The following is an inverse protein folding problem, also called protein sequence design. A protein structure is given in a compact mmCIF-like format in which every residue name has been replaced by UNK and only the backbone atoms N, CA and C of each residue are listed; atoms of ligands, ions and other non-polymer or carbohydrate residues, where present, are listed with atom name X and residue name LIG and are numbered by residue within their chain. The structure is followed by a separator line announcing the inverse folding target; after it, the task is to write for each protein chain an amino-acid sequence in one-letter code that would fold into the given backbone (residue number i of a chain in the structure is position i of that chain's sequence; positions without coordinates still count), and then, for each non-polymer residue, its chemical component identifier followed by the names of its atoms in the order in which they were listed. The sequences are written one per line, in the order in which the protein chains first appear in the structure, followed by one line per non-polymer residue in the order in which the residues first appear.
data_IF_695305645634
#
_entry.id   IF_695305645634
#
_cell.length_a   1.000
_cell.length_b   1.000
_cell.length_c   1.000
_cell.angle_alpha   90.00
_cell.angle_beta   90.00
_cell.angle_gamma   90.00
#
_symmetry.space_group_name_H-M   'P 1'
#
loop_
_entity.id
_entity.type
_entity.pdbx_description
1 polymer ?
#
# COMPACT_ATOMS: atom_id res chain seq x y z
N UNK A 1 12.03 -7.69 -21.90
CA UNK A 1 12.52 -8.11 -20.30
C UNK A 1 12.14 -9.50 -19.26
N UNK A 2 11.50 -10.35 -20.00
CA UNK A 2 11.06 -11.48 -19.91
C UNK A 2 11.94 -12.95 -19.75
N UNK A 3 13.01 -12.38 -20.49
CA UNK A 3 14.18 -13.75 -20.59
C UNK A 3 14.71 -13.79 -19.00
N UNK A 4 14.98 -12.30 -18.44
CA UNK A 4 15.71 -12.39 -16.83
C UNK A 4 14.75 -12.72 -16.26
N UNK A 5 13.52 -12.22 -16.30
CA UNK A 5 12.21 -12.36 -15.21
C UNK A 5 12.10 -13.74 -15.38
N UNK A 6 12.11 -14.28 -16.41
CA UNK A 6 12.00 -15.91 -16.61
C UNK A 6 13.44 -16.59 -16.28
N UNK A 7 14.29 -15.86 -15.61
CA UNK A 7 15.46 -16.87 -15.24
C UNK A 7 15.32 -17.93 -13.70
N UNK A 8 15.70 -18.98 -13.99
CA UNK A 8 16.04 -20.29 -13.06
C UNK A 8 17.06 -19.73 -12.11
N UNK A 9 17.68 -18.81 -12.02
CA UNK A 9 18.82 -18.10 -11.18
C UNK A 9 17.63 -16.95 -10.44
N UNK A 10 17.54 -17.69 -9.12
CA UNK A 10 16.72 -16.09 -8.40
C UNK A 10 17.34 -15.29 -8.16
N UNK A 11 18.69 -14.91 -7.69
CA UNK A 11 19.57 -13.45 -7.76
C UNK A 11 18.60 -12.89 -9.06
N UNK A 12 19.25 -13.14 -9.80
CA UNK A 12 19.13 -12.25 -11.55
C UNK A 12 17.63 -12.42 -11.59
N UNK A 13 16.87 -13.27 -11.23
CA UNK A 13 15.62 -12.55 -11.67
C UNK A 13 14.64 -11.87 -10.57
N UNK A 14 15.12 -11.98 -8.97
CA UNK A 14 14.53 -10.81 -8.10
C UNK A 14 15.50 -9.44 -8.47
N UNK A 15 16.53 -9.36 -8.71
CA UNK A 15 17.23 -8.06 -9.12
C UNK A 15 16.43 -7.75 -10.35
N UNK A 16 16.44 -8.60 -11.43
CA UNK A 16 15.51 -8.07 -12.91
C UNK A 16 14.28 -7.44 -12.50
N UNK A 17 13.32 -8.24 -11.87
CA UNK A 17 12.22 -7.40 -11.07
C UNK A 17 12.18 -6.14 -10.61
N UNK A 18 12.98 -5.90 -9.41
CA UNK A 18 13.62 -4.93 -8.73
C UNK A 18 13.63 -3.72 -9.99
N UNK A 19 14.35 -3.71 -10.84
CA UNK A 19 14.92 -3.19 -12.20
C UNK A 19 13.43 -2.89 -12.50
N UNK A 20 12.70 -3.30 -13.24
CA UNK A 20 11.16 -3.06 -13.98
C UNK A 20 10.57 -2.49 -13.10
N UNK A 21 10.61 -2.16 -11.95
CA UNK A 21 9.74 -1.89 -10.68
C UNK A 21 10.63 -0.27 -10.67
N UNK A 22 11.25 -0.24 -10.87
CA UNK A 22 12.24 1.35 -10.85
C UNK A 22 12.30 1.59 -12.08
N UNK A 23 12.24 1.39 -13.10
CA UNK A 23 11.83 2.10 -14.28
C UNK A 23 10.26 2.00 -14.54
N UNK A 24 9.44 1.68 -14.21
CA UNK A 24 8.10 1.64 -14.26
C UNK A 24 7.80 2.57 -13.19
N UNK A 25 7.86 2.70 -12.28
CA UNK A 25 8.10 3.98 -10.89
C UNK A 25 8.07 5.09 -11.95
N UNK A 26 9.33 5.52 -12.41
CA UNK A 26 9.52 6.80 -12.89
C UNK A 26 8.47 6.82 -14.48
N UNK A 27 8.60 5.63 -14.83
CA UNK A 27 7.24 6.14 -16.40
C UNK A 27 6.22 6.37 -15.75
N UNK A 28 5.93 6.65 -14.33
CA UNK A 28 4.37 6.98 -13.99
C UNK A 28 5.05 8.92 -13.70
N UNK A 29 6.14 9.09 -13.94
CA UNK A 29 5.98 10.61 -13.26
C UNK A 29 5.78 11.52 -14.75
N UNK A 30 4.80 12.72 -14.30
CA UNK A 30 4.19 13.35 -15.47
C UNK A 30 2.52 12.84 -15.70
N UNK A 31 2.23 11.82 -15.40
CA UNK A 31 1.09 11.53 -16.12
C UNK A 31 0.13 11.77 -15.33
N UNK A 32 -1.11 11.96 -15.79
CA UNK A 32 -2.24 13.04 -15.30
C UNK A 32 -3.13 11.44 -14.64
N UNK A 33 -4.39 11.50 -13.92
CA UNK A 33 -5.33 10.88 -13.23
C UNK A 33 -5.84 10.13 -14.88
N UNK A 34 -6.38 8.74 -14.71
CA UNK A 34 -6.39 8.38 -15.70
C UNK A 34 -5.71 7.83 -17.44
N UNK A 35 -4.65 8.86 -17.46
CA UNK A 35 -3.57 8.42 -18.25
C UNK A 35 -2.86 6.62 -18.04
N UNK A 36 -3.00 5.91 -19.29
CA UNK A 36 -2.51 4.97 -19.19
C UNK A 36 -0.93 4.82 -19.15
N UNK A 37 0.03 3.63 -18.62
CA UNK A 37 1.34 3.36 -18.45
C UNK A 37 1.85 3.54 -19.86
N UNK A 38 2.85 4.12 -20.15
CA UNK A 38 3.26 3.82 -21.41
C UNK A 38 4.18 2.66 -22.21
N UNK A 39 4.59 1.98 -20.81
CA UNK A 39 5.03 0.71 -21.12
C UNK A 39 4.14 -0.34 -21.34
N UNK A 40 2.74 -0.42 -21.37
CA UNK A 40 2.18 -1.25 -21.07
C UNK A 40 2.30 -2.29 -22.58
N UNK A 41 2.15 -1.50 -23.62
CA UNK A 41 1.55 -2.36 -24.63
C UNK A 41 3.01 -2.90 -24.90
N UNK A 42 4.35 -2.46 -24.36
CA UNK A 42 5.27 -2.84 -25.42
C UNK A 42 5.81 -4.65 -24.16
N UNK A 43 5.13 -4.58 -22.68
CA UNK A 43 5.61 -4.97 -21.68
C UNK A 43 4.24 -6.40 -22.03
N UNK A 44 3.11 -6.22 -22.45
CA UNK A 44 2.35 -6.87 -23.19
C UNK A 44 2.88 -7.53 -24.46
N UNK A 45 3.11 -7.18 -25.27
CA UNK A 45 4.00 -7.58 -26.56
C UNK A 45 5.10 -8.84 -26.32
N UNK A 46 5.81 -8.25 -25.22
CA UNK A 46 7.07 -9.05 -24.81
C UNK A 46 6.98 -10.65 -24.27
N UNK A 47 5.37 -10.18 -23.50
CA UNK A 47 5.09 -11.47 -22.67
C UNK A 47 5.49 -11.12 -21.47
N UNK A 48 6.11 -10.04 -20.75
CA UNK A 48 7.04 -9.94 -19.60
C UNK A 48 5.73 -9.60 -18.24
N UNK A 49 4.25 -9.27 -18.85
CA UNK A 49 3.27 -9.24 -18.06
C UNK A 49 2.97 -10.32 -18.09
N UNK A 50 2.48 -11.32 -18.93
CA UNK A 50 2.23 -13.20 -18.43
C UNK A 50 2.91 -13.21 -17.19
N UNK A 51 4.17 -13.39 -17.41
CA UNK A 51 5.42 -14.17 -16.44
C UNK A 51 5.53 -13.29 -15.16
N UNK A 52 5.12 -11.90 -15.36
CA UNK A 52 5.01 -11.75 -14.16
C UNK A 52 3.58 -11.87 -12.84
N UNK A 53 2.55 -12.09 -14.25
CA UNK A 53 1.31 -13.05 -13.41
C UNK A 53 1.59 -14.26 -13.00
N UNK A 54 2.13 -15.45 -13.37
CA UNK A 54 2.88 -16.33 -13.37
C UNK A 54 3.60 -16.31 -12.05
N UNK A 55 4.43 -15.61 -11.70
CA UNK A 55 5.43 -15.21 -11.26
C UNK A 55 4.51 -15.20 -9.85
N UNK A 56 3.87 -13.98 -9.56
CA UNK A 56 3.49 -13.41 -8.44
C UNK A 56 2.47 -14.80 -7.91
N UNK A 57 1.76 -15.79 -8.47
CA UNK A 57 1.15 -16.87 -8.29
C UNK A 57 2.12 -18.27 -7.50
N UNK A 58 3.47 -18.32 -8.29
CA UNK A 58 4.43 -19.50 -7.84
C UNK A 58 5.12 -19.05 -7.06
N UNK A 59 5.77 -17.31 -6.69
CA UNK A 59 6.92 -17.09 -5.65
C UNK A 59 6.79 -17.01 -4.77
N UNK A 60 7.57 -17.70 -3.93
CA UNK A 60 7.11 -18.05 -2.53
C UNK A 60 8.16 -16.48 -1.37
N UNK A 61 8.90 -16.18 -2.04
CA UNK A 61 9.60 -14.81 -1.13
C UNK A 61 9.05 -13.72 -1.35
N UNK A 62 8.35 -12.83 0.12
CA UNK A 62 7.59 -11.82 0.51
C UNK A 62 8.06 -10.84 -0.15
N UNK A 63 9.33 -10.45 -0.34
CA UNK A 63 9.66 -9.30 -1.07
C UNK A 63 9.25 -9.29 -2.58
N UNK A 64 9.88 -10.22 -2.96
CA UNK A 64 9.37 -10.61 -4.57
C UNK A 64 8.33 -10.50 -5.03
N UNK A 65 7.46 -11.45 -4.22
CA UNK A 65 5.64 -10.95 -4.46
C UNK A 65 5.72 -9.66 -4.32
N UNK A 66 5.77 -8.85 -3.11
CA UNK A 66 5.31 -7.53 -3.14
C UNK A 66 6.09 -6.47 -4.48
N UNK A 67 6.96 -6.82 -4.45
CA UNK A 67 7.53 -6.14 -5.95
C UNK A 67 6.99 -6.39 -7.41
N UNK A 68 6.65 -7.59 -7.63
CA UNK A 68 5.66 -7.81 -8.66
C UNK A 68 4.41 -7.61 -8.36
N UNK A 69 3.30 -7.53 -7.54
CA UNK A 69 2.56 -6.69 -7.14
C UNK A 69 2.59 -4.71 -7.51
N UNK A 70 3.66 -4.23 -6.79
CA UNK A 70 3.55 -3.20 -7.03
C UNK A 70 3.91 -2.95 -9.22
N UNK A 71 4.51 -3.63 -9.24
CA UNK A 71 5.13 -4.02 -10.28
C UNK A 71 3.64 -3.79 -11.90
N UNK A 72 2.82 -4.58 -11.19
CA UNK A 72 1.50 -4.91 -11.96
C UNK A 72 0.93 -3.83 -11.52
N UNK A 73 0.13 -3.16 -10.44
CA UNK A 73 -0.05 -1.89 -10.26
C UNK A 73 -0.10 -0.62 -10.94
N UNK A 74 1.57 -0.35 -11.03
CA UNK A 74 2.02 0.47 -11.72
C UNK A 74 1.33 0.39 -13.65
N UNK A 75 1.89 -0.42 -13.89
CA UNK A 75 1.68 -1.25 -15.19
C UNK A 75 -0.23 -1.00 -15.72
N UNK A 76 -0.96 -1.66 -15.11
CA UNK A 76 -2.11 -1.59 -15.23
C UNK A 76 -2.71 -0.29 -14.05
N UNK A 77 -2.00 0.71 -14.28
CA UNK A 77 -2.58 2.12 -14.11
C UNK A 77 -3.62 3.15 -14.90
N UNK A 78 -5.41 2.95 -14.63
CA UNK A 78 -6.51 3.27 -15.56
C UNK A 78 -6.46 2.02 -16.58
N UNK A 79 -6.03 0.90 -16.23
CA UNK A 79 -6.72 -0.32 -16.87
C UNK A 79 -7.40 -1.23 -15.67
N UNK A 80 -8.21 -1.95 -16.40
CA UNK A 80 -8.39 -2.98 -15.46
C UNK A 80 -7.60 -4.02 -15.24
N UNK A 81 -7.49 -4.77 -14.31
CA UNK A 81 -6.70 -5.75 -13.83
C UNK A 81 -7.33 -7.24 -14.47
N UNK A 82 -6.30 -8.14 -14.66
CA UNK A 82 -7.32 -9.35 -15.15
C UNK A 82 -7.64 -10.04 -13.89
N UNK A 83 -9.31 -10.30 -14.09
CA UNK A 83 -10.07 -10.88 -12.77
C UNK A 83 -9.59 -11.94 -11.97
N UNK A 84 -8.82 -12.83 -12.27
CA UNK A 84 -7.74 -13.70 -12.22
C UNK A 84 -7.14 -13.36 -10.74
N UNK A 85 -6.29 -12.48 -11.08
CA UNK A 85 -5.57 -11.97 -9.35
C UNK A 85 -5.69 -10.68 -9.24
N UNK A 86 -6.72 -10.08 -9.42
CA UNK A 86 -7.33 -8.75 -8.87
C UNK A 86 -7.27 -8.77 -7.79
N UNK A 87 -8.06 -9.65 -6.79
CA UNK A 87 -8.41 -10.31 -5.36
C UNK A 87 -7.00 -9.67 -4.37
N UNK A 88 -5.78 -10.34 -5.34
CA UNK A 88 -5.38 -10.73 -4.68
C UNK A 88 -3.97 -9.65 -5.24
N UNK A 89 -3.47 -9.39 -5.86
CA UNK A 89 -2.82 -7.80 -5.84
C UNK A 89 -3.22 -6.64 -5.18
N UNK A 90 -5.24 -6.64 -5.17
CA UNK A 90 -5.11 -5.57 -3.74
C UNK A 90 -4.86 -5.88 -2.53
N UNK A 91 -5.11 -7.22 -1.91
CA UNK A 91 -4.51 -7.72 -0.55
C UNK A 91 -3.27 -7.60 -0.44
N UNK A 92 -2.46 -8.06 -1.39
CA UNK A 92 -1.05 -7.95 -0.96
C UNK A 92 -0.50 -6.22 -1.25
N UNK A 93 -1.24 -5.11 -1.78
CA UNK A 93 -1.03 -3.76 -1.56
C UNK A 93 -1.50 -3.51 -0.38
N UNK A 94 -2.78 -3.68 -0.13
CA UNK A 94 -3.78 -3.18 1.44
C UNK A 94 -2.66 -2.52 2.28
N UNK A 95 -1.99 -3.48 2.90
CA UNK A 95 -1.01 -3.19 4.16
C UNK A 95 -0.28 -1.26 4.43
N UNK A 96 0.47 -1.07 2.56
CA UNK A 96 1.25 -0.25 2.74
C UNK A 96 1.38 0.19 1.68
N UNK A 97 0.83 -0.06 -0.01
CA UNK A 97 0.83 0.63 -1.25
C UNK A 97 -0.58 1.15 -1.39
N UNK A 98 -0.60 2.46 -0.51
CA UNK A 98 -1.64 3.08 -1.46
C UNK A 98 -1.15 3.95 -2.47
N UNK A 99 -0.69 4.31 -2.87
CA UNK A 99 -0.29 4.96 -4.13
C UNK A 99 -0.47 3.84 -5.35
N UNK A 100 -0.47 3.05 -4.59
CA UNK A 100 -0.27 1.61 -6.11
C UNK A 100 -2.34 1.05 -6.19
N UNK A 101 -2.79 1.14 -4.86
CA UNK A 101 -4.11 1.03 -4.75
C UNK A 101 -4.90 2.08 -5.58
N UNK A 102 -4.43 3.16 -5.62
CA UNK A 102 -5.18 4.65 -6.10
C UNK A 102 -5.00 4.44 -7.63
N UNK A 103 -3.68 4.23 -7.84
CA UNK A 103 -3.08 4.27 -9.61
C UNK A 103 -4.31 2.75 -10.47
N UNK A 104 -4.87 1.95 -9.47
CA UNK A 104 -5.77 0.61 -9.86
C UNK A 104 -7.20 1.28 -9.72
N UNK A 105 -7.03 2.48 -9.23
CA UNK A 105 -8.79 2.60 -9.14
C UNK A 105 -9.40 4.08 -9.89
N UNK A 106 -7.98 4.45 -10.51
CA UNK A 106 -8.22 5.63 -11.65
C UNK A 106 -9.05 4.70 -12.94
N UNK A 107 -9.09 3.46 -12.97
CA UNK A 107 -9.93 2.65 -14.28
C UNK A 107 -11.58 3.06 -13.67
N UNK A 108 -11.82 3.46 -14.97
CA UNK A 108 -13.56 3.82 -15.41
C UNK A 108 -14.26 2.23 -14.34
N UNK A 109 -14.08 1.25 -14.42
CA UNK A 109 -14.92 0.31 -13.61
C UNK A 109 -15.07 0.20 -12.58
N UNK A 110 -15.64 -0.25 -11.59
CA UNK A 110 -15.92 -0.70 -10.16
C UNK A 110 -15.09 -0.40 -8.83
N UNK A 111 -13.85 -0.45 -9.37
CA UNK A 111 -12.65 -0.13 -8.81
C UNK A 111 -12.68 1.02 -7.98
N UNK A 112 -13.06 2.34 -8.86
CA UNK A 112 -12.97 3.67 -7.84
C UNK A 112 -13.68 3.70 -6.41
N UNK A 113 -15.30 2.69 -6.53
CA UNK A 113 -15.68 2.39 -5.33
C UNK A 113 -15.09 1.36 -4.56
N UNK A 114 -14.42 0.94 -5.00
CA UNK A 114 -13.63 -0.50 -3.80
C UNK A 114 -12.46 0.02 -2.94
N UNK A 115 -11.35 0.87 -3.91
CA UNK A 115 -10.44 1.92 -3.76
C UNK A 115 -11.15 2.81 -2.99
N UNK A 116 -11.96 3.83 -2.99
CA UNK A 116 -12.29 4.84 -2.18
C UNK A 116 -13.01 4.44 -0.86
N UNK A 117 -13.51 2.75 -0.72
CA UNK A 117 -13.85 2.34 0.14
C UNK A 117 -12.79 1.62 1.09
N UNK A 118 -12.00 1.31 0.59
CA UNK A 118 -10.92 1.01 1.32
C UNK A 118 -9.94 2.01 2.11
N UNK A 119 -9.74 3.04 1.73
CA UNK A 119 -8.89 4.35 1.61
C UNK A 119 -9.76 4.52 2.62
N UNK A 120 -11.31 5.27 2.57
CA UNK A 120 -12.12 5.45 3.39
C UNK A 120 -12.41 4.30 5.05
N UNK A 121 -12.03 3.04 4.97
CA UNK A 121 -11.87 2.44 6.07
C UNK A 121 -10.79 2.79 6.76
N UNK A 122 -9.56 2.79 5.92
CA UNK A 122 -7.75 3.22 6.24
C UNK A 122 -7.65 4.50 7.22
N UNK A 123 -8.67 5.47 6.97
CA UNK A 123 -8.50 6.58 7.50
C UNK A 123 -9.68 6.74 8.46
N UNK A 124 -10.50 6.09 8.45
CA UNK A 124 -10.94 6.06 9.66
C UNK A 124 -10.48 5.14 10.66
N UNK A 125 -9.85 3.68 10.56
CA UNK A 125 -9.17 3.29 11.29
C UNK A 125 -8.10 4.31 12.18
N UNK A 126 -7.05 4.49 11.23
CA UNK A 126 -5.98 5.36 11.68
C UNK A 126 -6.95 6.91 12.90
N UNK A 127 -7.91 7.08 12.34
CA UNK A 127 -8.86 8.21 13.17
C UNK A 127 -8.82 7.76 14.11
N UNK A 128 -9.43 6.17 14.36
CA UNK A 128 -10.26 6.28 15.31
C UNK A 128 -8.62 5.70 16.56
N UNK A 129 -7.92 5.25 15.84
CA UNK A 129 -6.69 5.08 16.40
C UNK A 129 -5.90 6.27 17.31
N UNK A 130 -5.93 7.23 16.86
CA UNK A 130 -5.16 8.28 17.25
C UNK A 130 -6.20 8.88 18.06
N UNK A 131 -7.63 8.81 17.89
CA UNK A 131 -8.43 9.36 19.04
C UNK A 131 -8.34 8.93 20.49
N UNK A 132 -8.41 7.94 20.75
CA UNK A 132 -8.10 6.53 21.48
C UNK A 132 -6.68 7.02 22.50
N UNK A 133 -5.52 6.63 21.45
CA UNK A 133 -4.25 7.59 21.87
C UNK A 133 -4.35 8.58 23.01
N UNK A 134 -4.73 9.33 22.33
CA UNK A 134 -5.39 11.35 22.70
C UNK A 134 -5.91 11.10 23.76
N UNK A 135 -7.26 9.81 24.09
CA UNK A 135 -7.76 9.69 25.17
C UNK A 135 -7.39 8.93 26.04
N UNK A 136 -6.44 8.37 25.79
CA UNK A 136 -5.86 7.57 27.23
C UNK A 136 -4.69 8.74 28.04
N UNK A 137 -4.35 9.52 26.62
CA UNK A 137 -2.85 10.54 27.64
C UNK A 137 -3.99 11.60 28.40
N UNK A 138 -5.27 12.08 27.88
CA UNK A 138 -5.73 13.09 28.53
C UNK A 138 -6.25 12.01 29.89
N UNK A 139 -6.22 10.97 30.04
CA UNK A 139 -7.34 10.48 30.94
C UNK A 139 -6.15 10.01 32.23
N UNK A 140 -4.72 9.81 31.84
CA UNK A 140 -3.75 9.92 32.63
C UNK A 140 -3.43 11.33 33.30
N UNK A 141 -3.51 12.70 32.12
CA UNK A 141 -3.01 13.93 32.68
C UNK A 141 -4.15 14.16 33.74
N UNK A 142 -5.40 13.73 33.40
CA UNK A 142 -6.76 13.75 35.12
C UNK A 142 -6.56 13.35 35.35
N UNK A 143 -6.03 12.41 35.86
CA UNK A 143 -5.60 11.38 37.15
C UNK A 143 -4.14 12.14 37.44
N UNK A 144 -3.10 12.58 36.96
CA UNK A 144 -1.61 13.35 37.61
C UNK A 144 -2.69 14.66 38.10
N UNK A 145 -3.21 15.05 37.77
CA UNK A 145 -4.17 16.77 38.37
C UNK A 145 -4.90 16.53 39.34
N UNK A 146 -5.41 15.71 39.75
CA UNK A 146 -6.65 14.60 40.77
C UNK A 146 -5.47 14.81 42.08
N UNK A 147 -4.40 13.78 41.65
CA UNK A 147 -3.08 13.38 42.46
C UNK A 147 -2.30 14.64 43.69
N UNK A 148 -2.36 15.75 42.47
CA UNK A 148 -1.53 16.89 42.89
C UNK A 148 -2.98 17.55 43.59
N UNK A 149 -4.00 18.27 42.92
CA UNK A 149 -4.88 18.87 44.39
C UNK A 149 -5.30 17.85 45.55
N UNK A 150 -5.25 16.77 45.10
CA UNK A 150 -5.47 16.07 46.66
C UNK A 150 -4.37 15.95 47.81
N UNK A 151 -3.23 16.68 47.43
CA UNK A 151 -1.79 16.65 47.50
C UNK A 151 -1.65 18.16 48.52
N UNK A 152 -2.26 19.14 47.78
CA UNK A 152 -2.07 20.60 48.11
C UNK A 152 -3.26 20.57 49.14
N UNK A 153 -4.40 20.25 49.16
CA UNK A 153 -5.74 20.05 50.19
C UNK A 153 -4.92 19.27 51.68
N UNK A 154 -3.82 18.76 51.37
CA UNK A 154 -3.60 18.14 52.54
C UNK A 154 -2.02 18.52 53.36
N UNK A 155 -1.31 19.28 52.37
CA UNK A 155 -0.80 19.91 53.07
C UNK A 155 -1.48 21.88 53.69
N UNK A 156 -2.03 22.44 53.27
CA UNK A 156 -2.91 23.15 53.94
C UNK A 156 -3.67 22.75 55.13
N UNK A 157 -4.21 21.87 55.56
CA UNK A 157 -4.80 21.39 56.46
C UNK A 157 -3.75 21.14 57.70
N UNK A 158 -2.78 20.95 57.19
CA UNK A 158 -1.63 20.68 58.42
C UNK A 158 -0.83 22.13 58.91
N UNK A 159 -1.63 23.42 58.72
CA UNK A 159 -0.87 24.41 58.85
C UNK A 159 -1.83 25.48 59.34
N UNK A 160 -3.01 24.64 60.01
CA UNK A 160 -3.92 25.49 60.66
C UNK A 160 -3.99 24.63 62.26
#
# INVERSE_FOLDING_TARGET
MVKMVGSEDYKVRKKSIEIILNIIKVGIEGLKEGEQHPYYQKLQSDQTIQKLIQLFKDEKDRDTINYIAQTLAHIFKARPLPTEIKNDIIEELKPCEIDELAFLSENRDENKKKVALAVKKKVIELTDYYQEEVKQKAQEILSLIKNILSKEEEEENDDE
#
